data_IF_318657300418
#
_entry.id   IF_318657300418
#
_cell.length_a   1.000
_cell.length_b   1.000
_cell.length_c   1.000
_cell.angle_alpha   90.00
_cell.angle_beta   90.00
_cell.angle_gamma   90.00
#
_symmetry.space_group_name_H-M   'P 1'
#
loop_
_entity.id
_entity.type
_entity.pdbx_description
1 polymer ?
#
# COMPACT_ATOMS: atom_id res chain seq x y z
N UNK A 1 -7.76 5.46 0.93
CA UNK A 1 -7.87 6.91 2.43
C UNK A 1 -7.00 7.84 2.10
N UNK A 2 -7.24 9.34 2.75
CA UNK A 2 -6.53 10.30 2.65
C UNK A 2 -5.77 10.41 3.49
N UNK A 3 -4.32 11.17 3.51
CA UNK A 3 -3.16 11.64 4.19
C UNK A 3 -4.35 12.73 4.95
N UNK A 4 -3.60 13.13 6.50
CA UNK A 4 -3.42 14.32 6.81
C UNK A 4 -2.48 15.40 6.06
N UNK A 5 -3.24 16.74 5.80
CA UNK A 5 -2.43 17.68 4.43
C UNK A 5 -1.19 18.24 5.61
N UNK A 6 0.62 18.20 4.95
CA UNK A 6 1.54 18.41 4.92
C UNK A 6 1.55 19.63 6.40
N UNK A 7 0.87 20.65 6.11
CA UNK A 7 0.95 22.24 6.57
C UNK A 7 0.26 22.06 8.09
N UNK A 8 0.01 20.78 8.68
CA UNK A 8 -0.39 20.58 10.03
C UNK A 8 -0.60 19.52 10.91
N UNK A 9 0.73 18.75 10.42
CA UNK A 9 0.82 17.56 10.94
C UNK A 9 1.72 17.78 12.39
N UNK A 10 0.72 17.28 13.68
CA UNK A 10 0.97 16.99 14.56
C UNK A 10 1.73 15.71 14.70
N UNK A 11 2.50 14.95 15.73
CA UNK A 11 3.57 13.48 16.02
C UNK A 11 2.15 12.27 15.44
N UNK A 12 1.09 12.44 15.57
CA UNK A 12 0.47 11.37 15.63
C UNK A 12 -0.41 11.46 13.78
N UNK A 13 -1.01 12.62 13.55
CA UNK A 13 -0.94 12.44 11.85
C UNK A 13 0.19 12.25 11.00
N UNK A 14 1.27 12.56 11.38
CA UNK A 14 2.72 11.99 11.44
C UNK A 14 2.94 10.54 11.06
N UNK A 15 2.51 10.25 12.25
CA UNK A 15 2.66 8.07 12.37
C UNK A 15 1.31 7.62 11.42
N UNK A 16 0.58 8.24 11.85
CA UNK A 16 -1.12 7.91 10.41
C UNK A 16 -0.09 7.59 8.74
N UNK A 17 0.28 9.46 8.53
CA UNK A 17 0.51 9.14 7.20
C UNK A 17 1.35 8.40 7.08
N UNK A 18 2.43 8.06 7.77
CA UNK A 18 3.33 7.15 7.38
C UNK A 18 2.86 5.26 7.05
N UNK A 19 2.17 5.21 8.26
CA UNK A 19 1.51 3.94 8.18
C UNK A 19 0.49 3.74 6.85
N UNK A 20 -0.09 4.71 6.43
CA UNK A 20 -0.75 4.56 5.40
C UNK A 20 0.35 4.77 3.89
N UNK A 21 1.20 5.19 4.23
CA UNK A 21 1.75 5.21 3.01
C UNK A 21 2.55 3.86 2.81
N UNK A 22 3.43 2.91 4.30
CA UNK A 22 3.89 1.84 4.16
C UNK A 22 2.68 0.51 3.38
N UNK A 23 1.48 1.01 4.44
CA UNK A 23 0.66 -0.09 3.87
C UNK A 23 -0.26 0.16 2.28
N UNK A 24 0.20 1.69 1.58
CA UNK A 24 -0.25 1.25 0.02
C UNK A 24 1.15 0.83 -0.47
N UNK A 25 2.39 0.98 0.10
CA UNK A 25 3.45 0.59 -0.64
C UNK A 25 3.86 -0.99 -0.82
N UNK A 26 3.44 -1.85 0.27
CA UNK A 26 3.10 -3.43 0.61
C UNK A 26 2.31 -3.56 -0.62
N UNK A 27 1.09 -2.89 -0.85
CA UNK A 27 0.00 -3.20 -1.88
C UNK A 27 0.48 -3.34 -3.25
N UNK A 28 1.19 -2.07 -3.73
CA UNK A 28 1.46 -1.51 -4.88
C UNK A 28 2.67 -2.80 -5.32
N UNK A 29 4.10 -2.67 -4.37
CA UNK A 29 4.85 -3.84 -4.59
C UNK A 29 4.43 -5.08 -4.78
N UNK A 30 3.55 -5.50 -4.40
CA UNK A 30 2.28 -6.70 -4.78
C UNK A 30 1.51 -7.08 -5.92
N UNK A 31 1.05 -6.17 -6.04
CA UNK A 31 0.85 -5.81 -7.60
C UNK A 31 1.79 -5.77 -8.62
N UNK A 32 2.72 -4.88 -8.32
CA UNK A 32 4.18 -4.57 -9.36
C UNK A 32 4.44 -6.20 -9.88
N UNK A 33 4.49 -7.11 -8.57
CA UNK A 33 4.91 -8.30 -8.86
C UNK A 33 4.14 -9.25 -9.85
N UNK A 34 2.82 -8.96 -9.20
CA UNK A 34 2.17 -10.19 -10.31
C UNK A 34 1.66 -9.25 -11.74
N UNK A 35 1.78 -8.05 -11.63
CA UNK A 35 1.73 -7.43 -13.29
C UNK A 35 3.51 -7.84 -13.76
N UNK A 36 4.89 -8.09 -13.58
CA UNK A 36 5.98 -8.52 -14.09
C UNK A 36 5.52 -9.99 -14.18
N UNK A 37 4.92 -10.95 -13.37
CA UNK A 37 5.20 -11.75 -13.78
C UNK A 37 4.12 -12.43 -14.87
N UNK A 38 2.67 -12.12 -14.61
CA UNK A 38 1.18 -12.12 -15.61
C UNK A 38 1.14 -11.25 -16.60
N UNK A 39 1.11 -11.19 -17.65
CA UNK A 39 1.39 -10.43 -18.79
C UNK A 39 -0.75 -10.17 -18.78
N UNK A 40 -1.53 -10.56 -17.90
CA UNK A 40 -2.69 -10.67 -17.67
C UNK A 40 -3.01 -9.42 -17.47
N UNK A 41 -2.27 -9.06 -15.66
CA UNK A 41 -2.47 -7.74 -15.51
C UNK A 41 -2.06 -6.61 -16.04
N UNK A 42 -1.28 -6.39 -17.07
CA UNK A 42 -0.51 -5.16 -18.22
C UNK A 42 -1.33 -4.42 -18.76
N UNK A 43 -2.86 -5.33 -18.91
CA UNK A 43 -3.93 -4.64 -19.69
C UNK A 43 -5.00 -4.69 -19.03
N UNK A 44 -6.38 -3.80 -19.35
CA UNK A 44 -7.55 -3.66 -18.35
C UNK A 44 -8.08 -5.31 -18.45
N UNK A 45 -8.24 -5.64 -17.50
CA UNK A 45 -8.91 -6.67 -17.79
C UNK A 45 -10.73 -6.25 -17.81
N UNK A 46 -11.14 -7.25 -19.22
CA UNK A 46 -12.28 -6.74 -19.88
C UNK A 46 -13.18 -8.64 -19.47
N UNK A 47 -13.10 -8.66 -18.06
CA UNK A 47 -14.28 -9.67 -17.75
C UNK A 47 -15.09 -8.78 -16.26
N UNK A 48 -16.26 -9.56 -16.13
CA UNK A 48 -16.70 -9.65 -14.90
C UNK A 48 -16.42 -9.43 -13.55
N UNK A 49 -16.71 -8.59 -12.52
CA UNK A 49 -15.75 -8.49 -11.11
C UNK A 49 -15.90 -9.80 -10.36
N UNK A 50 -16.79 -10.45 -10.36
CA UNK A 50 -16.88 -12.07 -10.19
C UNK A 50 -15.33 -12.90 -10.86
N UNK A 51 -14.93 -13.03 -11.86
CA UNK A 51 -14.13 -13.42 -12.57
C UNK A 51 -12.47 -13.08 -12.32
N UNK A 52 -12.58 -11.26 -12.25
CA UNK A 52 -11.48 -10.70 -12.11
C UNK A 52 -10.94 -11.47 -10.52
N UNK A 53 -12.08 -11.13 -9.52
CA UNK A 53 -11.45 -11.37 -8.13
C UNK A 53 -11.08 -13.07 -8.13
N UNK A 54 -11.73 -13.84 -8.89
CA UNK A 54 -11.08 -15.22 -9.71
C UNK A 54 -9.54 -15.09 -9.93
N UNK A 55 -9.47 -14.48 -10.56
CA UNK A 55 -8.15 -14.50 -11.58
C UNK A 55 -7.11 -13.78 -10.44
N UNK A 56 -7.71 -13.04 -9.78
CA UNK A 56 -6.26 -12.52 -9.07
C UNK A 56 -6.03 -13.52 -7.75
N UNK A 57 -6.86 -13.91 -7.04
CA UNK A 57 -6.82 -14.85 -6.46
C UNK A 57 -5.93 -16.19 -6.99
N UNK A 58 -6.24 -17.05 -8.14
CA UNK A 58 -5.57 -17.76 -8.79
C UNK A 58 -3.94 -17.22 -8.96
N UNK A 59 -3.79 -16.11 -9.31
CA UNK A 59 -2.28 -15.45 -9.63
C UNK A 59 -1.79 -15.31 -8.23
N UNK A 60 -2.59 -14.81 -7.36
CA UNK A 60 -1.85 -15.06 -5.62
C UNK A 60 -1.09 -16.61 -5.72
N UNK A 61 -2.35 -17.71 -6.25
CA UNK A 61 -1.87 -19.04 -5.95
C UNK A 61 -0.81 -19.70 -6.29
N UNK A 62 -0.80 -18.84 -7.92
CA UNK A 62 0.45 -19.21 -8.91
C UNK A 62 1.60 -19.08 -8.19
N UNK A 63 1.40 -17.50 -8.15
CA UNK A 63 2.81 -16.93 -7.94
C UNK A 63 3.24 -17.69 -6.88
N UNK A 64 2.58 -18.09 -5.65
CA UNK A 64 3.25 -18.56 -4.48
C UNK A 64 4.15 -20.35 -5.03
N UNK A 65 2.84 -20.79 -5.72
CA UNK A 65 3.62 -21.74 -5.80
C UNK A 65 4.79 -21.91 -6.81
N UNK A 66 5.11 -21.14 -7.74
CA UNK A 66 6.15 -20.75 -8.95
C UNK A 66 6.95 -20.80 -7.71
N UNK A 67 7.45 -19.39 -7.10
CA UNK A 67 8.17 -19.34 -5.72
C UNK A 67 9.25 -20.44 -5.05
N UNK A 68 7.74 -21.21 -4.81
CA UNK A 68 8.24 -22.55 -3.80
C UNK A 68 9.36 -23.71 -4.85
N UNK A 69 8.97 -23.57 -6.32
CA UNK A 69 9.10 -24.48 -7.33
C UNK A 69 10.57 -23.89 -7.42
N UNK A 70 10.44 -22.48 -7.78
CA UNK A 70 12.10 -22.20 -8.52
C UNK A 70 12.70 -21.50 -7.72
N UNK A 71 12.57 -21.46 -6.60
CA UNK A 71 13.64 -20.84 -5.47
C UNK A 71 14.20 -19.58 -5.46
N UNK A 72 13.08 -18.85 -6.31
CA UNK A 72 13.61 -17.75 -6.51
C UNK A 72 12.79 -16.81 -5.43
N UNK A 73 13.26 -16.76 -4.35
CA UNK A 73 12.44 -15.17 -3.82
C UNK A 73 13.15 -14.20 -4.30
N UNK A 74 12.56 -13.31 -4.59
CA UNK A 74 12.67 -12.03 -5.01
C UNK A 74 14.16 -11.38 -4.10
N UNK A 75 15.20 -11.65 -4.05
CA UNK A 75 15.86 -11.02 -3.74
C UNK A 75 16.13 -9.58 -3.80
N UNK A 76 15.47 -8.52 -3.00
CA UNK A 76 16.04 -7.31 -3.49
C UNK A 76 17.50 -6.99 -3.78
N UNK A 77 17.83 -6.75 -5.43
CA UNK A 77 18.87 -6.95 -5.85
C UNK A 77 19.65 -5.76 -5.95
N UNK A 78 18.90 -4.84 -4.84
CA UNK A 78 20.24 -4.34 -4.14
C UNK A 78 18.99 -3.61 -2.81
N UNK A 79 19.57 -3.49 -1.69
CA UNK A 79 19.07 -3.06 -0.46
C UNK A 79 18.51 -1.58 -0.71
N UNK A 80 19.12 -0.76 -1.83
CA UNK A 80 19.21 0.77 -1.83
C UNK A 80 19.00 1.65 -3.51
N UNK A 81 18.28 1.11 -3.47
CA UNK A 81 17.87 2.08 -4.94
C UNK A 81 16.48 1.84 -5.37
N UNK A 82 15.61 1.60 -4.52
CA UNK A 82 14.38 2.65 -5.08
C UNK A 82 13.76 3.41 -4.25
N UNK A 83 14.83 4.03 -4.16
CA UNK A 83 14.77 5.89 -3.91
C UNK A 83 14.15 6.40 -4.96
N UNK A 84 13.68 7.32 -5.30
CA UNK A 84 13.22 8.20 -6.00
C UNK A 84 12.11 8.09 -7.28
N UNK A 85 11.24 7.37 -6.56
CA UNK A 85 9.48 7.57 -7.43
C UNK A 85 9.14 7.52 -5.92
N UNK A 86 8.95 8.91 -6.01
CA UNK A 86 8.36 10.09 -5.44
C UNK A 86 7.30 9.16 -4.20
N UNK A 87 7.81 10.04 -3.09
CA UNK A 87 5.88 10.60 -2.56
C UNK A 87 5.45 11.28 -3.46
N UNK A 88 4.98 10.83 -4.54
CA UNK A 88 4.00 11.55 -5.91
C UNK A 88 3.20 12.01 -5.06
N UNK A 89 3.05 13.17 -5.33
CA UNK A 89 1.83 14.01 -3.99
C UNK A 89 0.68 13.43 -4.27
N UNK A 90 -0.39 13.31 -3.25
CA UNK A 90 -1.52 13.21 -3.41
C UNK A 90 -1.37 14.63 -3.62
N UNK A 91 -1.55 14.86 -5.28
CA UNK A 91 -2.52 15.91 -5.75
C UNK A 91 -3.85 16.35 -4.58
N UNK A 92 -3.68 17.69 -3.86
CA UNK A 92 -5.07 17.93 -3.16
C UNK A 92 -6.08 18.04 -4.26
N UNK A 93 -6.85 16.71 -5.17
CA UNK A 93 -8.32 16.94 -5.77
C UNK A 93 -9.21 18.25 -5.47
N UNK A 94 -9.21 18.75 -4.28
CA UNK A 94 -10.10 19.78 -4.18
C UNK A 94 -11.46 18.79 -3.69
N UNK A 95 -11.56 17.77 -3.47
CA UNK A 95 -12.80 17.31 -3.18
C UNK A 95 -12.75 17.15 -1.73
N UNK A 96 -13.37 17.54 -0.81
CA UNK A 96 -13.73 17.33 0.32
C UNK A 96 -14.22 16.11 0.70
N UNK A 97 -13.45 15.08 1.33
CA UNK A 97 -13.60 14.08 2.00
C UNK A 97 -15.14 13.48 3.21
N UNK A 98 -16.11 12.65 2.97
CA UNK A 98 -16.73 12.30 3.15
C UNK A 98 -16.82 12.53 5.18
N UNK A 99 -17.95 12.65 5.77
CA UNK A 99 -17.18 12.65 7.19
C UNK A 99 -17.40 11.67 7.74
N UNK A 100 -17.72 10.62 7.13
CA UNK A 100 -17.27 9.19 7.60
C UNK A 100 -15.55 8.27 6.80
N UNK A 101 -15.27 9.47 6.11
CA UNK A 101 -14.16 9.20 5.86
C UNK A 101 -12.96 9.85 6.58
N UNK A 102 -13.46 11.07 7.10
CA UNK A 102 -12.91 11.64 8.50
C UNK A 102 -12.78 10.61 9.60
N UNK A 103 -13.87 10.61 9.78
CA UNK A 103 -13.80 10.03 11.14
C UNK A 103 -13.20 8.01 11.25
N UNK A 104 -12.98 7.81 10.22
CA UNK A 104 -12.52 6.82 9.95
C UNK A 104 -10.87 6.84 10.09
N UNK A 105 -10.21 8.10 9.45
CA UNK A 105 -9.20 8.56 9.66
C UNK A 105 -8.81 8.53 10.92
N UNK A 106 -9.63 9.70 11.40
CA UNK A 106 -9.41 10.37 13.34
C UNK A 106 -9.17 8.76 14.19
N UNK A 107 -10.02 8.04 13.80
CA UNK A 107 -10.52 6.38 14.39
C UNK A 107 -8.98 5.90 14.24
N UNK A 108 -8.50 5.86 13.32
CA UNK A 108 -7.00 5.13 12.68
C UNK A 108 -6.06 5.92 13.47
N UNK A 109 -5.86 7.12 13.13
CA UNK A 109 -5.10 7.90 14.06
C UNK A 109 -4.91 7.82 14.94
N UNK A 110 -5.67 7.73 15.85
CA UNK A 110 -5.59 7.66 17.60
C UNK A 110 -5.62 5.99 18.03
N UNK A 111 -6.22 4.64 16.96
CA UNK A 111 -5.55 3.41 17.05
C UNK A 111 -4.33 3.52 17.05
N UNK A 112 -3.39 4.29 16.09
CA UNK A 112 -1.99 3.84 15.93
C UNK A 112 -0.87 4.33 16.89
N UNK A 113 -1.62 5.60 17.63
CA UNK A 113 -1.03 5.44 19.06
C UNK A 113 -1.25 5.19 20.41
N UNK A 114 -2.22 4.36 20.25
CA UNK A 114 -2.66 3.48 21.34
C UNK A 114 -1.15 2.39 21.49
N UNK A 115 -1.83 1.64 22.81
CA UNK A 115 -1.06 0.80 23.34
C UNK A 115 -1.16 -0.51 22.40
N UNK A 116 -2.28 -0.68 21.85
CA UNK A 116 -2.20 -2.10 21.28
C UNK A 116 -2.06 -1.70 19.51
N UNK A 117 -2.13 -0.26 19.17
CA UNK A 117 -2.08 0.19 17.73
C UNK A 117 -0.23 0.42 17.55
N UNK A 118 0.64 1.18 18.73
CA UNK A 118 1.65 1.00 18.48
C UNK A 118 2.43 0.43 17.88
N UNK A 119 3.26 0.49 16.80
CA UNK A 119 4.66 -0.35 16.59
C UNK A 119 6.09 0.48 16.60
N UNK A 120 6.70 -0.79 16.51
CA UNK A 120 8.45 -0.26 17.38
C UNK A 120 9.40 0.75 15.98
N UNK A 121 8.86 0.60 15.13
CA UNK A 121 9.12 1.30 13.67
C UNK A 121 8.41 2.67 13.41
N UNK A 122 7.20 2.90 13.98
CA UNK A 122 6.33 4.01 13.33
C UNK A 122 7.00 5.84 13.82
N UNK A 123 7.84 5.79 14.94
CA UNK A 123 8.75 7.33 14.68
C UNK A 123 9.83 6.67 13.93
N UNK A 124 10.24 5.93 13.00
CA UNK A 124 11.51 5.63 12.19
C UNK A 124 10.92 6.27 11.05
N UNK A 125 10.90 7.46 10.19
CA UNK A 125 10.67 7.90 9.59
C UNK A 125 11.18 7.93 8.06
N UNK A 126 12.36 6.90 7.81
CA UNK A 126 12.65 6.62 6.37
C UNK A 126 12.22 6.85 5.14
#
# INVERSE_FOLDING_TARGET
>A
MRPFPKRSLNKERRIYNYRCSRARRSVECSFGMLVSKFRLFEQPIGCKVETAEALIKAACVLHNFIRIREGVFSTPSHPSTINSMGYQNIEDQGIRPTRAAESNRDFLCDYFVSDEGKVPWQDNFS
#
